data_IF_413699113832
#
_entry.id   IF_413699113832
#
_cell.length_a   1.000
_cell.length_b   1.000
_cell.length_c   1.000
_cell.angle_alpha   90.00
_cell.angle_beta   90.00
_cell.angle_gamma   90.00
#
_symmetry.space_group_name_H-M   'P 1'
#
loop_
_entity.id
_entity.type
_entity.pdbx_description
1 polymer ?
#
# COMPACT_ATOMS: atom_id res chain seq x y z
N UNK A 1 -11.21 19.07 -24.16
CA UNK A 1 -9.82 18.44 -23.81
C UNK A 1 -10.16 17.65 -22.61
N UNK A 2 -9.67 16.47 -22.61
CA UNK A 2 -10.06 15.50 -21.61
C UNK A 2 -8.80 15.75 -20.72
N UNK A 3 -9.02 16.01 -19.63
CA UNK A 3 -8.16 16.05 -18.39
C UNK A 3 -7.19 14.56 -18.61
N UNK A 4 -6.44 14.06 -18.25
CA UNK A 4 -5.85 12.77 -18.42
C UNK A 4 -6.03 12.57 -16.83
N UNK A 5 -6.43 11.36 -16.86
CA UNK A 5 -7.11 10.80 -15.29
C UNK A 5 -5.92 9.19 -14.86
N UNK A 6 -5.27 9.58 -14.06
CA UNK A 6 -4.95 8.26 -13.22
C UNK A 6 -5.42 6.78 -14.11
N UNK A 7 -4.48 6.01 -14.40
CA UNK A 7 -4.92 4.59 -14.56
C UNK A 7 -4.82 3.49 -13.67
N UNK A 8 -5.26 2.12 -13.76
CA UNK A 8 -4.41 1.03 -12.55
C UNK A 8 -3.21 1.11 -13.22
N UNK A 9 -2.39 1.09 -14.23
CA UNK A 9 -1.17 0.68 -14.68
C UNK A 9 -0.29 2.19 -14.25
N UNK A 10 -0.83 3.10 -14.45
CA UNK A 10 0.06 4.27 -13.75
C UNK A 10 0.16 4.22 -11.61
N UNK A 11 -1.25 3.58 -11.47
CA UNK A 11 -0.73 3.56 -9.74
C UNK A 11 0.09 2.21 -9.84
N UNK A 12 0.20 1.69 -10.83
CA UNK A 12 1.04 -0.12 -10.22
C UNK A 12 2.16 0.16 -10.34
N UNK A 13 2.74 1.16 -11.78
CA UNK A 13 4.08 1.86 -11.87
C UNK A 13 4.56 2.59 -10.98
N UNK A 14 3.57 3.59 -10.25
CA UNK A 14 4.44 4.41 -8.87
C UNK A 14 4.53 3.56 -7.51
N UNK A 15 3.51 1.79 -7.21
CA UNK A 15 3.48 1.17 -6.85
C UNK A 15 5.57 0.73 -6.32
N UNK A 16 5.52 -0.02 -7.33
CA UNK A 16 6.74 -0.23 -7.37
C UNK A 16 7.79 0.48 -7.64
N UNK A 17 7.46 1.49 -8.09
CA UNK A 17 8.50 2.64 -7.42
C UNK A 17 8.92 3.10 -5.94
N UNK A 18 7.84 3.28 -5.35
CA UNK A 18 8.11 3.43 -3.87
C UNK A 18 8.41 2.13 -3.38
N UNK A 19 8.48 1.26 -3.84
CA UNK A 19 8.67 -0.29 -3.47
C UNK A 19 9.96 -0.57 -3.47
N UNK A 20 10.72 -0.12 -4.43
CA UNK A 20 12.08 0.19 -4.91
C UNK A 20 12.79 0.86 -4.04
N UNK A 21 11.84 2.21 -3.92
CA UNK A 21 12.86 3.54 -3.21
C UNK A 21 13.03 3.32 -1.55
N UNK A 22 11.24 2.09 -0.80
CA UNK A 22 11.51 1.78 0.48
C UNK A 22 12.48 0.99 0.45
N UNK A 23 12.92 -0.18 -0.48
CA UNK A 23 14.27 -0.91 -0.24
C UNK A 23 15.55 -0.43 -0.19
N UNK A 24 15.91 0.31 -1.08
CA UNK A 24 16.91 1.35 -1.18
C UNK A 24 17.21 1.53 0.28
N UNK A 25 15.95 2.90 1.14
CA UNK A 25 16.11 3.19 1.90
C UNK A 25 16.23 2.36 3.36
N UNK A 26 15.87 1.42 3.06
CA UNK A 26 15.53 0.00 4.59
C UNK A 26 16.88 -0.46 4.12
N UNK A 27 17.42 -0.83 2.83
CA UNK A 27 19.06 -1.44 3.18
C UNK A 27 20.01 -0.28 3.79
N UNK A 28 19.87 0.73 3.47
CA UNK A 28 21.25 1.64 3.76
C UNK A 28 20.41 2.37 5.18
N UNK A 29 19.45 2.03 6.16
CA UNK A 29 19.18 2.54 7.41
C UNK A 29 20.25 1.72 8.10
N UNK A 30 20.76 2.39 9.04
CA UNK A 30 21.81 2.28 10.48
C UNK A 30 20.59 1.68 11.59
N UNK A 31 19.67 2.50 11.42
CA UNK A 31 18.27 2.57 12.33
C UNK A 31 16.57 2.11 11.56
N UNK A 32 15.43 1.91 12.81
CA UNK A 32 14.27 2.49 12.21
C UNK A 32 14.33 3.29 11.43
N UNK A 33 13.74 3.14 10.38
CA UNK A 33 13.63 4.48 9.31
C UNK A 33 11.60 4.32 9.11
N UNK A 34 10.72 5.01 9.81
CA UNK A 34 9.49 6.13 9.75
C UNK A 34 9.61 6.38 7.81
N UNK A 35 10.52 6.93 6.94
CA UNK A 35 10.59 6.84 5.82
C UNK A 35 10.19 5.46 4.73
N UNK A 36 11.35 4.60 5.32
CA UNK A 36 10.87 3.80 4.88
C UNK A 36 9.41 3.11 4.99
N UNK A 37 9.23 3.43 6.27
CA UNK A 37 7.88 2.30 6.40
C UNK A 37 6.42 2.97 5.63
N UNK A 38 6.73 4.47 5.17
CA UNK A 38 5.86 5.27 4.78
C UNK A 38 5.94 5.15 3.03
N UNK A 39 7.38 4.61 2.80
CA UNK A 39 7.39 4.49 1.35
C UNK A 39 6.53 2.94 0.74
N UNK A 40 6.57 1.98 1.85
CA UNK A 40 5.70 0.58 1.83
C UNK A 40 4.31 1.04 2.21
N UNK A 41 3.97 2.29 3.42
CA UNK A 41 2.57 2.10 2.89
C UNK A 41 2.06 2.65 1.77
N UNK A 42 2.93 3.65 1.01
CA UNK A 42 2.51 4.55 -0.18
C UNK A 42 2.38 3.22 -1.37
N UNK A 43 3.38 2.23 -1.23
CA UNK A 43 3.30 0.96 -2.15
C UNK A 43 2.30 0.28 -2.22
N UNK A 44 1.99 -0.14 -0.93
CA UNK A 44 0.67 -1.16 -1.26
C UNK A 44 -0.87 -0.18 -1.05
N UNK A 45 -0.59 1.11 -0.67
CA UNK A 45 -2.03 1.94 -1.27
C UNK A 45 -2.13 1.84 -2.82
N UNK A 46 -1.36 2.28 -3.60
CA UNK A 46 -0.72 2.47 -4.67
C UNK A 46 -1.54 1.05 -5.80
N UNK A 47 -0.68 0.03 -5.00
CA UNK A 47 -1.11 -1.43 -5.17
C UNK A 47 -2.51 -1.44 -5.39
N UNK A 48 -3.22 -1.43 -3.84
CA UNK A 48 -4.79 -1.63 -3.56
C UNK A 48 -5.37 -0.84 -4.69
N UNK A 49 -5.27 0.67 -4.84
CA UNK A 49 -6.07 1.43 -5.74
C UNK A 49 -6.02 0.78 -6.90
N UNK A 50 -4.58 0.93 -7.65
CA UNK A 50 -4.90 -0.13 -9.01
C UNK A 50 -5.52 -1.25 -8.94
N UNK A 51 -6.02 -2.37 -8.41
CA UNK A 51 -7.24 -2.99 -7.98
C UNK A 51 -8.46 -2.43 -8.47
N UNK A 52 -8.14 -2.18 -7.31
CA UNK A 52 -9.95 -1.13 -7.30
C UNK A 52 -10.34 -0.82 -8.37
N UNK A 53 -9.49 0.46 -9.14
CA UNK A 53 -9.49 0.98 -10.42
C UNK A 53 -9.73 0.09 -11.52
N UNK A 54 -9.12 -0.69 -11.36
CA UNK A 54 -9.11 -1.90 -12.44
C UNK A 54 -10.52 -2.55 -12.82
N UNK A 55 -11.32 -2.81 -11.20
CA UNK A 55 -12.54 -3.44 -11.02
C UNK A 55 -13.78 -2.57 -10.93
N UNK A 56 -13.60 -1.18 -11.59
CA UNK A 56 -14.55 -0.35 -11.79
C UNK A 56 -14.56 0.88 -10.88
N UNK A 57 -14.21 0.95 -9.62
CA UNK A 57 -14.05 1.99 -8.71
C UNK A 57 -13.92 3.09 -9.13
N UNK A 58 -14.76 4.36 -9.43
CA UNK A 58 -13.95 5.69 -10.18
C UNK A 58 -12.78 6.51 -9.26
N UNK A 59 -12.55 6.74 -10.16
CA UNK A 59 -10.84 7.45 -9.38
C UNK A 59 -11.27 8.58 -8.49
N UNK A 60 -12.32 9.32 -8.47
CA UNK A 60 -13.16 10.39 -7.38
C UNK A 60 -13.84 9.85 -6.59
N UNK A 61 -13.60 8.38 -6.54
CA UNK A 61 -14.20 7.57 -5.25
C UNK A 61 -12.72 7.23 -4.27
N UNK A 62 -11.64 7.11 -5.14
CA UNK A 62 -11.17 6.09 -4.18
C UNK A 62 -9.42 7.62 -3.86
N UNK A 63 -9.99 8.92 -4.15
CA UNK A 63 -9.56 10.24 -3.94
C UNK A 63 -10.23 10.45 -2.59
N UNK A 64 -11.19 9.75 -2.24
CA UNK A 64 -12.47 10.68 -1.13
C UNK A 64 -11.02 9.93 0.24
N UNK A 65 -11.45 11.03 1.38
CA UNK A 65 -10.92 10.37 2.52
C UNK A 65 -11.28 9.11 3.40
N UNK A 66 -11.96 8.22 2.89
CA UNK A 66 -12.27 6.81 2.99
C UNK A 66 -10.67 5.74 2.40
N UNK A 67 -10.70 6.19 1.13
CA UNK A 67 -9.73 5.53 0.64
C UNK A 67 -8.30 6.02 0.44
N UNK A 68 -8.47 7.65 1.55
CA UNK A 68 -6.78 8.29 1.19
C UNK A 68 -5.92 7.67 2.69
N UNK A 69 -5.05 7.09 2.17
CA UNK A 69 -4.18 6.39 3.37
C UNK A 69 -4.79 5.12 4.26
N UNK A 70 -5.99 5.18 3.99
CA UNK A 70 -6.49 4.32 4.94
C UNK A 70 -6.29 2.73 4.36
N UNK A 71 -5.36 2.02 4.66
CA UNK A 71 -4.86 0.83 4.07
C UNK A 71 -5.68 -0.02 4.38
N UNK A 72 -6.88 -0.36 5.68
CA UNK A 72 -7.62 -0.89 6.35
C UNK A 72 -8.43 -0.84 5.25
N UNK A 73 -9.35 -0.29 4.90
CA UNK A 73 -10.71 0.57 4.02
C UNK A 73 -9.98 -0.33 2.15
N UNK A 74 -9.33 0.43 2.08
CA UNK A 74 -8.65 -0.35 0.55
C UNK A 74 -8.66 -1.90 0.89
N UNK A 75 -8.17 -2.20 1.53
CA UNK A 75 -7.49 -3.81 1.63
C UNK A 75 -9.26 -4.55 1.73
N UNK A 76 -10.10 -4.11 2.46
CA UNK A 76 -11.58 -4.66 2.91
C UNK A 76 -12.44 -4.65 1.47
N UNK A 77 -12.52 -3.25 0.94
CA UNK A 77 -12.83 -2.94 -0.59
C UNK A 77 -12.03 -4.48 -1.46
N UNK A 78 -10.87 -4.68 -1.73
CA UNK A 78 -10.31 -5.30 -2.45
C UNK A 78 -10.55 -6.51 -2.43
N UNK A 79 -10.47 -6.97 -0.78
CA UNK A 79 -11.01 -8.10 -0.71
C UNK A 79 -12.29 -8.82 -1.30
N UNK A 80 -13.45 -7.21 -0.97
CA UNK A 80 -14.76 -7.98 -1.33
C UNK A 80 -14.91 -7.65 -3.03
N UNK A 81 -13.47 -7.54 -3.85
CA UNK A 81 -14.12 -8.08 -4.89
C UNK A 81 -12.68 -8.87 -5.26
N UNK A 82 -12.23 -9.64 -4.49
CA UNK A 82 -12.04 -10.87 -5.20
C UNK A 82 -10.62 -10.57 -5.10
N UNK A 83 -9.53 -9.58 -4.81
CA UNK A 83 -8.05 -9.59 -5.15
C UNK A 83 -7.28 -10.93 -4.64
N UNK A 84 -8.09 -11.88 -4.17
CA UNK A 84 -6.64 -13.20 -3.44
C UNK A 84 -6.81 -13.91 -5.19
N UNK A 85 -7.65 -13.54 -6.28
CA UNK A 85 -7.77 -14.51 -7.51
C UNK A 85 -6.33 -13.94 -8.38
N UNK A 86 -6.00 -12.67 -7.49
CA UNK A 86 -4.67 -12.20 -8.47
C UNK A 86 -3.73 -11.77 -7.63
N UNK A 87 -3.99 -11.96 -6.55
CA UNK A 87 -2.38 -12.13 -5.64
C UNK A 87 -2.89 -12.70 -4.50
N UNK A 88 -1.40 -13.81 -3.72
CA UNK A 88 -1.81 -14.55 -2.93
C UNK A 88 -1.88 -13.24 -1.49
N UNK A 89 -2.63 -13.79 -0.61
CA UNK A 89 -2.98 -12.75 0.74
C UNK A 89 -2.98 -13.90 1.86
N UNK A 90 -2.43 -14.24 2.68
CA UNK A 90 -2.60 -15.27 4.11
C UNK A 90 -3.94 -14.29 4.72
N UNK A 91 -4.27 -14.97 5.82
CA UNK A 91 -4.57 -13.75 7.03
C UNK A 91 -4.04 -13.03 7.58
N UNK A 92 -2.45 -13.58 8.37
CA UNK A 92 -1.57 -12.72 8.57
C UNK A 92 -1.34 -11.49 7.74
N UNK A 93 -1.38 -11.37 6.92
CA UNK A 93 -1.00 -10.37 5.97
C UNK A 93 -2.08 -9.16 5.99
N UNK A 94 -3.15 -9.38 6.55
CA UNK A 94 -4.21 -8.23 6.55
C UNK A 94 -3.52 -7.89 8.19
N UNK A 95 -3.40 -8.87 9.33
CA UNK A 95 -2.81 -7.89 10.30
C UNK A 95 -1.79 -7.07 10.01
N UNK A 96 -1.06 -7.01 9.25
CA UNK A 96 0.05 -6.58 8.89
C UNK A 96 0.01 -4.82 8.31
N UNK A 97 -1.02 -5.16 7.15
CA UNK A 97 -1.78 -3.83 6.46
C UNK A 97 -2.07 -3.61 7.42
N UNK A 98 -2.98 -3.63 8.78
CA UNK A 98 -3.93 -3.20 9.67
C UNK A 98 -3.18 -2.24 10.46
N UNK A 99 -1.86 -2.96 10.74
CA UNK A 99 -0.97 -2.58 11.74
C UNK A 99 -0.12 -0.74 11.08
N UNK A 100 0.04 -1.51 10.08
CA UNK A 100 0.66 -0.66 9.14
C UNK A 100 -0.22 1.00 8.94
N UNK A 101 -1.48 1.05 8.55
CA UNK A 101 -2.19 1.21 8.55
C UNK A 101 -2.57 2.73 9.95
N UNK A 102 -2.64 2.11 10.70
CA UNK A 102 -2.58 2.91 12.15
C UNK A 102 -1.83 4.24 11.92
N UNK A 103 -0.62 4.24 12.05
CA UNK A 103 0.16 5.20 11.77
C UNK A 103 0.13 5.69 10.57
N UNK A 104 0.12 4.96 9.25
CA UNK A 104 0.45 5.56 8.06
C UNK A 104 -1.19 6.42 7.51
N UNK A 105 -1.99 5.71 8.07
CA UNK A 105 -3.53 7.16 7.72
C UNK A 105 -3.35 8.31 8.72
N UNK A 106 -2.84 8.33 9.69
CA UNK A 106 -2.92 9.83 10.91
C UNK A 106 -1.73 10.47 10.24
N UNK A 107 -0.66 9.78 9.29
CA UNK A 107 0.74 10.64 8.30
C UNK A 107 1.51 10.60 9.41
N UNK A 108 1.48 9.91 10.54
CA UNK A 108 2.70 9.90 11.94
C UNK A 108 3.80 9.54 11.16
N UNK A 109 4.01 8.78 9.87
CA UNK A 109 5.54 7.91 9.47
C UNK A 109 6.03 9.24 8.57
N UNK A 110 5.17 10.20 8.09
CA UNK A 110 5.95 11.53 7.87
C UNK A 110 7.05 12.43 8.85
N UNK A 111 6.35 12.32 10.29
CA UNK A 111 7.00 13.37 10.95
C UNK A 111 7.57 12.70 12.53
N UNK A 112 8.70 12.68 12.48
CA UNK A 112 8.92 12.02 14.31
C UNK A 112 8.91 12.73 15.32
N UNK A 113 7.69 12.00 16.37
CA UNK A 113 8.05 12.29 17.54
C UNK A 113 8.87 12.04 18.42
N UNK A 114 9.18 13.24 18.97
CA UNK A 114 10.37 12.38 20.06
C UNK A 114 9.76 12.03 21.27
N UNK A 115 9.88 11.04 22.44
CA UNK A 115 9.49 10.12 22.87
C UNK A 115 7.89 9.40 22.50
N UNK A 116 7.78 9.54 21.42
CA UNK A 116 6.16 9.18 20.79
C UNK A 116 6.97 7.41 20.65
N UNK A 117 5.71 6.66 20.45
CA UNK A 117 5.61 5.21 19.80
C UNK A 117 4.99 5.38 18.39
N UNK A 118 4.96 4.14 17.52
CA UNK A 118 4.78 3.22 16.60
C UNK A 118 4.41 2.75 16.25
N UNK A 119 3.14 2.18 15.91
CA UNK A 119 2.65 0.82 15.95
C UNK A 119 2.98 0.25 14.44
N UNK A 120 4.44 0.01 14.78
CA UNK A 120 5.11 -0.78 13.57
C UNK A 120 5.16 -2.49 12.83
N UNK A 121 4.33 -3.00 12.00
CA UNK A 121 4.48 -4.45 11.73
C UNK A 121 5.88 -4.55 11.86
N UNK A 122 5.94 -5.84 11.46
CA UNK A 122 7.90 -6.74 11.58
C UNK A 122 8.01 -6.13 9.91
N UNK A 123 9.26 -5.89 9.90
CA UNK A 123 9.50 -5.17 8.57
C UNK A 123 9.89 -6.22 7.06
N UNK A 124 10.44 -7.36 7.38
CA UNK A 124 10.21 -8.07 6.62
C UNK A 124 9.24 -8.63 5.85
N UNK A 125 8.00 -8.88 6.53
CA UNK A 125 6.77 -9.19 6.48
C UNK A 125 5.99 -8.00 5.16
N UNK A 126 6.42 -6.59 6.27
CA UNK A 126 5.65 -5.55 5.37
C UNK A 126 6.35 -5.73 4.08
N UNK A 127 7.86 -5.59 4.00
CA UNK A 127 8.61 -5.45 2.81
C UNK A 127 8.29 -6.47 1.59
N UNK A 128 7.74 -7.67 2.16
CA UNK A 128 7.37 -8.83 1.35
C UNK A 128 5.87 -8.98 0.54
N UNK A 129 5.38 -7.80 1.49
CA UNK A 129 3.78 -8.51 1.26
C UNK A 129 3.53 -6.98 0.07
N UNK A 130 4.22 -5.58 0.51
CA UNK A 130 4.28 -4.66 -0.80
C UNK A 130 4.48 -5.04 -1.76
N UNK A 131 6.22 -5.94 -1.85
CA UNK A 131 6.47 -6.62 -3.27
C UNK A 131 5.40 -7.25 -3.80
N UNK A 132 4.70 -7.96 -3.02
CA UNK A 132 3.93 -9.13 -3.83
C UNK A 132 2.68 -8.22 -4.25
N UNK A 133 2.01 -7.10 -3.55
CA UNK A 133 1.33 -6.14 -4.38
C UNK A 133 1.96 -5.31 -5.13
N UNK A 134 2.76 -5.24 -5.33
CA UNK A 134 3.31 -4.21 -6.63
C UNK A 134 3.93 -4.74 -7.78
N UNK A 135 4.28 -6.06 -7.99
CA UNK A 135 4.74 -7.08 -8.76
C UNK A 135 3.97 -8.43 -8.84
N UNK A 136 3.31 -8.72 -8.30
CA UNK A 136 2.36 -10.05 -8.28
C UNK A 136 1.35 -9.79 -8.03
N UNK A 137 0.29 -8.96 -8.61
CA UNK A 137 -0.91 -8.61 -9.10
C UNK A 137 -1.00 -8.84 -10.96
N UNK A 138 -1.43 -10.16 -11.05
CA UNK A 138 -1.53 -10.34 -12.42
C UNK A 138 -2.98 -10.88 -12.56
N UNK A 139 -2.95 -10.51 -14.67
CA UNK A 139 -4.57 -10.70 -14.34
C UNK A 139 -5.26 -11.83 -13.88
N UNK A 140 -6.71 -11.92 -14.10
CA UNK A 140 -7.56 -12.97 -13.55
C UNK A 140 -7.23 -14.48 -13.67
N UNK A 141 -6.60 -15.36 -12.92
CA UNK A 141 -6.12 -16.76 -13.27
C UNK A 141 -7.59 -17.66 -13.78
N UNK A 142 -7.54 -18.31 -14.87
CA UNK A 142 -8.52 -18.31 -15.14
C UNK A 142 -9.27 -19.72 -14.83
#
# INVERSE_FOLDING_TARGET
MTVPKETPEGFLKHAQEFWAAADLVLKEAEELSLPGYFLLGRSVELSLKAFLLHKGIPISELRKKRYGHNLRALLAEARAKGIERFVELEPIDAGVIYLLSYDYEAKRLEYRITKGSYALPLLPETRGIARRLAFELKPERK
#
